data_IF_452524876967
#
_entry.id   IF_452524876967
#
_cell.length_a   1.000
_cell.length_b   1.000
_cell.length_c   1.000
_cell.angle_alpha   90.00
_cell.angle_beta   90.00
_cell.angle_gamma   90.00
#
_symmetry.space_group_name_H-M   'P 1'
#
loop_
_entity.id
_entity.type
_entity.pdbx_description
1 polymer ?
#
# COMPACT_ATOMS: atom_id res chain seq x y z
N UNK A 1 42.05 9.37 34.73
CA UNK A 1 41.01 7.98 34.49
C UNK A 1 40.23 8.83 33.43
N UNK A 2 40.30 8.78 31.91
CA UNK A 2 39.28 8.05 31.35
C UNK A 2 38.04 8.18 31.62
N UNK A 3 37.37 8.86 30.46
CA UNK A 3 35.29 8.65 30.29
C UNK A 3 34.45 8.93 31.05
N UNK A 4 33.76 9.87 30.89
CA UNK A 4 32.19 9.12 29.93
C UNK A 4 32.18 10.77 29.22
N UNK A 5 31.82 9.93 28.41
CA UNK A 5 30.68 10.72 27.18
C UNK A 5 29.47 10.40 27.20
N UNK A 6 28.51 11.13 27.47
CA UNK A 6 26.85 10.70 27.09
C UNK A 6 26.20 12.25 26.58
N UNK A 7 26.04 12.31 25.37
CA UNK A 7 25.02 13.34 24.78
C UNK A 7 23.46 12.71 24.82
N UNK A 8 23.05 13.93 25.52
CA UNK A 8 21.41 13.21 25.75
C UNK A 8 20.74 13.93 24.39
N UNK A 9 20.32 13.12 23.23
CA UNK A 9 19.50 13.40 21.17
C UNK A 9 18.61 13.27 22.29
N UNK A 10 17.79 14.26 22.11
CA UNK A 10 16.16 14.41 22.36
C UNK A 10 15.20 14.13 20.86
N UNK A 11 14.53 13.32 21.23
CA UNK A 11 14.15 12.57 19.86
C UNK A 11 12.78 13.13 19.22
N UNK A 12 13.12 13.07 18.01
CA UNK A 12 12.35 13.74 16.95
C UNK A 12 10.75 12.55 16.68
N UNK A 13 10.03 12.90 16.40
CA UNK A 13 8.89 12.18 15.74
C UNK A 13 8.03 11.27 16.73
N UNK A 14 7.24 11.20 17.20
CA UNK A 14 5.56 11.35 17.37
C UNK A 14 4.49 11.74 16.60
N UNK A 15 4.92 11.24 14.82
CA UNK A 15 3.88 11.43 14.08
C UNK A 15 3.26 10.66 13.71
N UNK A 16 2.97 9.40 14.36
CA UNK A 16 1.72 8.20 13.77
C UNK A 16 0.37 8.64 13.96
N UNK A 17 0.63 9.11 12.20
CA UNK A 17 -0.47 9.20 11.32
C UNK A 17 -0.92 7.87 10.82
N UNK A 18 -1.93 7.09 11.62
CA UNK A 18 -2.94 5.95 11.32
C UNK A 18 -4.55 6.07 11.97
N UNK A 19 -5.51 5.57 11.30
CA UNK A 19 -5.73 5.25 10.15
C UNK A 19 -7.31 5.70 10.01
N UNK A 20 -7.82 6.28 9.11
CA UNK A 20 -8.61 7.16 8.80
C UNK A 20 -9.20 5.97 7.46
N UNK A 21 -10.14 5.29 7.22
CA UNK A 21 -10.24 4.29 6.29
C UNK A 21 -10.54 3.18 6.30
N UNK A 22 -11.62 2.55 6.52
CA UNK A 22 -11.60 1.09 6.74
C UNK A 22 -11.28 0.28 6.05
N UNK A 23 -9.86 -0.22 5.64
CA UNK A 23 -9.54 -1.13 5.11
C UNK A 23 -8.19 -1.55 6.01
N UNK A 24 -8.04 -2.77 5.66
CA UNK A 24 -6.67 -3.20 6.59
C UNK A 24 -5.48 -3.66 5.30
N UNK A 25 -4.43 -2.80 6.03
CA UNK A 25 -2.95 -3.10 5.00
C UNK A 25 -2.92 -4.74 4.62
N UNK A 26 -2.33 -5.16 3.65
CA UNK A 26 -2.22 -6.22 3.65
C UNK A 26 -0.85 -6.56 2.41
N UNK A 27 0.25 -7.51 2.52
CA UNK A 27 1.33 -7.88 2.08
C UNK A 27 0.95 -8.10 -0.03
N UNK A 28 1.27 -7.32 -0.77
CA UNK A 28 1.27 -8.12 -2.19
C UNK A 28 1.53 -9.14 -2.19
N UNK A 29 2.18 -10.17 -1.26
CA UNK A 29 1.55 -11.25 -1.59
C UNK A 29 0.88 -12.06 -1.24
N UNK A 30 0.18 -12.06 -0.14
CA UNK A 30 -1.22 -12.16 0.21
C UNK A 30 -2.51 -11.93 -0.56
N UNK A 31 -1.98 -10.63 -1.80
CA UNK A 31 -3.16 -10.62 -2.64
C UNK A 31 -3.92 -11.68 -3.46
N UNK A 32 -4.58 -11.91 -3.77
CA UNK A 32 -4.88 -13.21 -4.87
C UNK A 32 -4.50 -13.27 -5.99
N UNK A 33 -3.34 -13.96 -6.67
CA UNK A 33 -2.72 -14.08 -7.87
C UNK A 33 -3.91 -13.29 -9.12
N UNK A 34 -5.05 -13.71 -9.19
CA UNK A 34 -6.18 -13.28 -9.78
C UNK A 34 -6.20 -11.72 -10.17
N UNK A 35 -6.03 -11.23 -9.09
CA UNK A 35 -6.49 -9.91 -8.28
C UNK A 35 -5.01 -9.10 -9.28
N UNK A 36 -4.25 -9.71 -8.86
CA UNK A 36 -2.70 -8.78 -8.67
C UNK A 36 -2.91 -8.74 -11.01
N UNK A 37 -2.87 -10.14 -11.24
CA UNK A 37 -3.43 -10.00 -12.28
C UNK A 37 -4.07 -9.27 -12.97
N UNK A 38 -5.16 -9.27 -12.62
CA UNK A 38 -6.27 -8.13 -13.25
C UNK A 38 -5.52 -6.73 -13.12
N UNK A 39 -5.39 -6.28 -11.96
CA UNK A 39 -4.60 -4.87 -11.73
C UNK A 39 -3.32 -4.81 -12.90
N UNK A 40 -2.56 -5.58 -12.94
CA UNK A 40 -1.29 -5.62 -14.21
C UNK A 40 -1.67 -5.37 -15.69
N UNK A 41 -3.12 -6.21 -15.79
CA UNK A 41 -3.87 -5.80 -17.08
C UNK A 41 -4.50 -5.14 -17.44
N UNK A 42 -4.70 -4.31 -16.47
CA UNK A 42 -5.73 -3.10 -16.53
C UNK A 42 -5.33 -1.82 -16.24
N UNK A 43 -3.54 -1.61 -15.55
CA UNK A 43 -2.68 -0.76 -15.68
C UNK A 43 -1.39 -0.94 -15.80
N UNK A 44 -1.31 -1.21 -16.93
CA UNK A 44 -0.23 -0.98 -17.55
C UNK A 44 0.94 -0.63 -17.55
N UNK A 45 2.10 -0.83 -16.98
CA UNK A 45 3.35 -0.45 -16.64
C UNK A 45 3.04 0.45 -15.22
N UNK A 46 2.35 0.59 -14.54
CA UNK A 46 2.24 0.63 -12.60
C UNK A 46 3.42 -0.52 -12.18
N UNK A 47 3.61 0.05 -11.54
CA UNK A 47 4.63 -0.46 -10.40
C UNK A 47 3.97 -0.54 -8.91
N UNK A 48 2.85 -1.56 -8.96
CA UNK A 48 2.66 -1.82 -7.64
C UNK A 48 3.44 -2.16 -6.14
N UNK A 49 3.31 -1.58 -5.55
CA UNK A 49 3.94 -1.37 -4.23
C UNK A 49 3.00 -1.71 -3.14
N UNK A 50 1.58 -1.51 -2.83
CA UNK A 50 0.96 -1.04 -2.17
C UNK A 50 -0.67 -2.24 -1.81
N UNK A 51 -0.93 -2.97 -1.40
CA UNK A 51 -2.39 -3.26 -1.36
C UNK A 51 -3.13 -2.91 0.16
N UNK A 52 -4.26 -3.45 -0.14
CA UNK A 52 -5.56 -3.24 1.28
C UNK A 52 -6.63 -4.16 0.76
N UNK A 53 -6.99 -4.63 1.96
CA UNK A 53 -8.49 -5.52 1.84
C UNK A 53 -9.41 -4.20 2.75
N UNK A 54 -10.23 -4.21 1.84
CA UNK A 54 -11.62 -3.64 2.16
C UNK A 54 -12.25 -4.18 2.94
N UNK A 55 -12.92 -3.57 3.67
CA UNK A 55 -14.36 -4.57 4.65
C UNK A 55 -15.19 -5.10 4.10
N UNK A 56 -15.35 -5.19 2.73
CA UNK A 56 -16.51 -5.45 2.12
C UNK A 56 -15.81 -6.58 1.02
N UNK A 57 -14.21 -7.27 1.31
CA UNK A 57 -13.73 -7.94 0.83
C UNK A 57 -12.92 -8.24 -0.42
N UNK A 58 -12.92 -6.33 -1.06
CA UNK A 58 -12.30 -5.85 -2.09
C UNK A 58 -10.73 -6.02 -1.86
N UNK A 59 -9.99 -5.81 -3.14
CA UNK A 59 -8.46 -5.73 -2.46
C UNK A 59 -8.95 -4.19 -3.63
N UNK A 60 -7.72 -3.09 -3.18
CA UNK A 60 -6.88 -2.03 -3.40
C UNK A 60 -5.92 -2.06 -3.74
N UNK A 61 -5.53 -2.50 -4.91
CA UNK A 61 -4.09 -2.61 -5.14
C UNK A 61 -3.26 -1.20 -5.93
N UNK A 62 -2.21 -0.39 -5.22
CA UNK A 62 -1.83 0.94 -5.47
C UNK A 62 -0.57 0.86 -5.99
N UNK A 63 -0.44 1.69 -6.77
CA UNK A 63 1.44 1.81 -6.84
C UNK A 63 1.75 3.05 -8.22
N UNK A 64 2.82 3.30 -8.58
CA UNK A 64 2.70 4.50 -9.54
C UNK A 64 3.39 4.49 -11.14
N UNK A 65 2.90 5.13 -11.74
CA UNK A 65 3.14 4.48 -13.10
C UNK A 65 4.76 5.42 -13.43
N UNK A 66 5.05 5.28 -14.66
CA UNK A 66 6.13 5.70 -15.50
C UNK A 66 6.59 7.35 -15.05
N UNK A 67 5.51 8.34 -14.57
CA UNK A 67 5.82 9.53 -14.74
C UNK A 67 5.63 9.99 -12.85
N UNK A 68 5.74 8.45 -11.94
CA UNK A 68 5.62 8.75 -10.71
C UNK A 68 3.92 9.12 -10.47
N UNK A 69 3.27 9.18 -11.20
CA UNK A 69 1.67 9.60 -10.84
C UNK A 69 1.57 8.37 -10.10
N UNK A 70 0.18 8.48 -9.02
CA UNK A 70 -0.10 7.59 -8.30
C UNK A 70 -1.12 6.86 -8.63
N UNK A 71 -1.46 5.05 -8.73
CA UNK A 71 -2.72 4.49 -9.55
C UNK A 71 -3.36 3.65 -8.65
N UNK A 72 -4.64 3.85 -8.96
CA UNK A 72 -4.78 2.81 -7.88
C UNK A 72 -6.33 1.94 -8.52
N UNK A 73 -6.16 0.73 -8.12
CA UNK A 73 -7.46 -0.37 -8.76
C UNK A 73 -8.19 -0.83 -7.85
N UNK A 74 -9.42 -0.98 -7.62
CA UNK A 74 -10.04 -1.63 -6.43
C UNK A 74 -10.73 -3.18 -7.51
N UNK A 75 -10.65 -4.24 -6.83
CA UNK A 75 -10.85 -5.33 -7.10
C UNK A 75 -11.74 -6.40 -6.36
N UNK A 76 -12.66 -6.98 -6.65
CA UNK A 76 -13.44 -8.06 -5.81
C UNK A 76 -12.63 -9.38 -6.14
N UNK A 77 -12.69 -10.17 -5.10
CA UNK A 77 -11.95 -11.88 -4.76
C UNK A 77 -11.90 -12.24 -6.39
N UNK A 78 -13.32 -12.67 -7.16
CA UNK A 78 -14.04 -12.98 -8.30
C UNK A 78 -12.62 -12.47 -9.36
N UNK A 79 -12.22 -11.07 -9.23
CA UNK A 79 -11.26 -10.71 -10.30
C UNK A 79 -12.33 -9.31 -10.84
N UNK A 80 -13.93 -9.08 -10.63
CA UNK A 80 -14.13 -7.96 -11.31
C UNK A 80 -13.94 -6.42 -10.69
N UNK A 81 -13.18 -5.87 -12.12
CA UNK A 81 -12.99 -4.64 -11.41
C UNK A 81 -14.21 -3.46 -11.03
N UNK A 82 -13.48 -2.85 -9.57
CA UNK A 82 -14.96 -1.74 -9.70
C UNK A 82 -14.56 -0.71 -9.76
N UNK A 83 -13.21 -0.45 -9.34
CA UNK A 83 -13.25 1.13 -9.59
C UNK A 83 -11.26 1.17 -10.19
N UNK A 84 -10.85 2.50 -10.95
CA UNK A 84 -9.60 2.49 -11.00
C UNK A 84 -9.28 4.09 -11.19
N UNK A 85 -8.75 4.53 -10.33
CA UNK A 85 -7.97 5.98 -9.95
C UNK A 85 -7.12 6.50 -10.47
#
# INVERSE_FOLDING_TARGET
MRAIVAALALAVAVGCGGEKGGKESVPLEQVPANVMTVAKEKLPGVTFDRAWRKKNGEFEVSGKDKKGKIREIDITPDGTVTEIE
#
